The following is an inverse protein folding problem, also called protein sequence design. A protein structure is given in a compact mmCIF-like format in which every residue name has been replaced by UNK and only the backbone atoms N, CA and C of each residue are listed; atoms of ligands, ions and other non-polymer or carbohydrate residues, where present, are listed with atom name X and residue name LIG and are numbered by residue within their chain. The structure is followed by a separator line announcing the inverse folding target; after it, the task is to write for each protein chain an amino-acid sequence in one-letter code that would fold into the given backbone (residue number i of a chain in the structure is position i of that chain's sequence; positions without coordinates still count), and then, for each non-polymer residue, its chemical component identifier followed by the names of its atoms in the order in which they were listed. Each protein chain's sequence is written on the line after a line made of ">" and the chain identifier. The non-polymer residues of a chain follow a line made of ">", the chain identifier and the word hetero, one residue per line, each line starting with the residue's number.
data_IF_982396421838
#
_entry.id   IF_982396421838
#
_cell.length_a   1.000
_cell.length_b   1.000
_cell.length_c   1.000
_cell.angle_alpha   90.00
_cell.angle_beta   90.00
_cell.angle_gamma   90.00
#
_symmetry.space_group_name_H-M   'P 1'
#
loop_
_entity.id
_entity.type
_entity.pdbx_description
1 polymer ?
#
# COMPACT_ATOMS: atom_id res chain seq x y z
N UNK A 1 -2.90 -29.12 36.49
CA UNK A 1 -2.26 -29.09 35.34
C UNK A 1 -3.77 -27.72 34.98
N UNK A 2 -3.29 -26.50 34.55
CA UNK A 2 -3.84 -25.86 34.39
C UNK A 2 -3.27 -25.45 32.43
N UNK A 3 -4.16 -26.13 31.55
CA UNK A 3 -3.87 -25.53 30.08
C UNK A 3 -3.84 -24.04 29.83
N UNK A 4 -2.70 -23.69 29.39
CA UNK A 4 -2.71 -22.59 28.74
C UNK A 4 -2.99 -22.80 27.29
N UNK A 5 -4.69 -22.33 27.20
CA UNK A 5 -4.97 -21.84 25.88
C UNK A 5 -4.38 -21.03 25.32
N UNK A 6 -3.30 -21.44 23.94
CA UNK A 6 -2.44 -20.85 23.29
C UNK A 6 -3.76 -19.58 22.67
N UNK A 7 -3.78 -18.64 22.69
CA UNK A 7 -4.76 -17.63 21.76
C UNK A 7 -4.63 -17.46 20.30
N UNK A 8 -4.77 -19.00 19.92
CA UNK A 8 -4.36 -18.73 17.97
C UNK A 8 -4.72 -17.36 17.37
N UNK A 9 -3.89 -16.65 16.89
CA UNK A 9 -3.94 -15.55 16.75
C UNK A 9 -4.41 -15.48 15.28
N UNK A 10 -5.38 -15.00 14.66
CA UNK A 10 -5.83 -15.25 13.62
C UNK A 10 -5.30 -14.98 12.34
N UNK A 11 -4.96 -15.12 11.22
CA UNK A 11 -4.37 -14.81 10.05
C UNK A 11 -4.30 -13.71 9.40
N UNK A 12 -3.39 -12.92 9.08
CA UNK A 12 -3.70 -11.63 8.80
C UNK A 12 -4.29 -11.14 7.46
N UNK A 13 -3.95 -12.38 6.38
CA UNK A 13 -4.27 -12.39 5.14
C UNK A 13 -5.27 -13.75 5.40
N UNK A 14 -6.19 -13.64 4.27
CA UNK A 14 -7.33 -14.40 3.60
C UNK A 14 -7.12 -14.75 1.96
N UNK A 15 -5.70 -15.23 1.93
CA UNK A 15 -5.41 -15.65 0.30
C UNK A 15 -4.80 -17.01 0.38
N UNK A 16 -4.51 -17.81 -0.88
CA UNK A 16 -3.87 -18.79 -1.34
C UNK A 16 -2.62 -17.91 -1.77
N UNK A 17 -2.51 -17.00 -2.39
CA UNK A 17 -1.28 -16.24 -3.05
C UNK A 17 -0.48 -15.91 -1.71
N UNK A 18 0.72 -16.09 -2.23
CA UNK A 18 2.49 -15.92 -1.50
C UNK A 18 2.48 -14.65 -1.57
N UNK A 19 3.11 -13.69 -0.33
CA UNK A 19 3.87 -12.54 -0.59
C UNK A 19 4.53 -12.64 -1.63
N UNK A 20 4.90 -11.25 -2.16
CA UNK A 20 5.71 -10.95 -3.22
C UNK A 20 7.40 -11.77 -2.96
N UNK A 21 7.98 -12.90 -3.26
CA UNK A 21 9.07 -13.17 -3.13
C UNK A 21 10.10 -11.56 -2.67
N UNK A 22 10.83 -12.21 -1.51
CA UNK A 22 11.86 -10.95 -1.16
C UNK A 22 12.90 -10.54 -2.73
N UNK A 23 13.42 -11.91 -3.41
CA UNK A 23 14.27 -12.06 -4.58
C UNK A 23 14.02 -12.94 -5.63
N UNK A 24 14.10 -12.13 -6.50
CA UNK A 24 13.43 -12.54 -7.92
C UNK A 24 13.38 -14.29 -8.07
N UNK A 25 12.62 -15.21 -8.30
CA UNK A 25 12.66 -16.93 -8.29
C UNK A 25 13.44 -17.34 -9.63
N UNK A 26 13.98 -16.13 -10.78
CA UNK A 26 14.03 -16.78 -12.06
C UNK A 26 13.12 -15.95 -12.75
N UNK A 27 13.39 -15.92 -14.06
CA UNK A 27 13.19 -14.94 -15.07
C UNK A 27 12.19 -16.36 -16.29
N UNK A 28 10.67 -16.81 -16.06
CA UNK A 28 10.98 -17.08 -17.14
C UNK A 28 11.25 -16.51 -18.40
N UNK A 29 11.03 -17.25 -19.72
CA UNK A 29 11.24 -16.90 -21.01
C UNK A 29 9.94 -16.61 -21.77
N UNK A 30 8.91 -17.16 -21.24
CA UNK A 30 7.23 -17.11 -21.56
C UNK A 30 6.52 -15.86 -21.10
N UNK A 31 6.55 -16.33 -19.91
CA UNK A 31 5.60 -15.28 -18.81
C UNK A 31 6.46 -15.31 -17.75
N UNK A 32 7.03 -14.09 -17.06
CA UNK A 32 7.59 -13.60 -15.75
C UNK A 32 5.90 -12.98 -14.64
N UNK A 33 5.88 -13.76 -13.68
CA UNK A 33 4.71 -13.71 -12.98
C UNK A 33 4.71 -12.51 -11.69
N UNK A 34 6.55 -12.23 -12.09
CA UNK A 34 7.47 -10.56 -11.29
C UNK A 34 8.06 -10.00 -12.07
N UNK A 35 7.13 -9.65 -13.53
CA UNK A 35 8.29 -8.22 -13.95
C UNK A 35 8.92 -7.45 -13.10
N UNK A 36 9.78 -7.18 -13.16
CA UNK A 36 10.56 -6.19 -12.58
C UNK A 36 11.01 -4.94 -14.02
N UNK A 37 11.24 -3.71 -12.88
CA UNK A 37 12.00 -2.69 -13.27
C UNK A 37 13.47 -2.84 -12.38
N UNK A 38 14.77 -2.66 -13.40
CA UNK A 38 16.17 -2.18 -12.62
C UNK A 38 15.80 -0.91 -11.95
N UNK A 39 16.20 -0.38 -10.93
CA UNK A 39 16.58 0.97 -10.34
C UNK A 39 17.47 1.55 -11.51
N UNK A 40 17.01 2.63 -11.04
CA UNK A 40 17.92 3.42 -12.32
C UNK A 40 19.18 4.01 -11.36
N UNK A 41 19.17 3.83 -10.13
CA UNK A 41 20.42 3.83 -9.22
C UNK A 41 19.93 3.77 -7.60
N UNK A 42 21.31 3.22 -7.07
CA UNK A 42 21.16 2.86 -5.48
C UNK A 42 20.73 1.51 -4.95
N UNK A 43 20.40 0.97 -3.96
CA UNK A 43 19.62 -0.38 -3.52
C UNK A 43 18.67 -0.30 -3.41
N UNK A 44 18.10 -1.50 -2.94
CA UNK A 44 16.23 -2.09 -2.60
C UNK A 44 17.76 -2.62 -1.15
N UNK A 45 17.14 -1.87 0.27
CA UNK A 45 17.35 -2.06 1.16
C UNK A 45 16.91 -3.48 2.56
N UNK A 46 16.88 -4.22 2.67
CA UNK A 46 15.87 -4.64 3.72
C UNK A 46 16.40 -4.67 5.14
N UNK A 47 14.79 -4.77 6.09
CA UNK A 47 14.24 -4.47 7.40
C UNK A 47 14.56 -3.05 7.34
N UNK A 48 14.12 -2.73 8.78
CA UNK A 48 13.74 -1.26 9.79
C UNK A 48 15.01 -0.26 9.51
N UNK A 49 16.08 -0.95 9.24
CA UNK A 49 16.97 0.14 9.27
C UNK A 49 17.32 1.06 8.63
N UNK A 50 17.52 0.84 7.90
CA UNK A 50 17.36 2.08 6.57
C UNK A 50 16.45 3.03 6.23
N UNK A 51 15.17 2.35 7.15
CA UNK A 51 14.24 3.37 7.43
C UNK A 51 14.46 3.99 8.15
N UNK A 52 14.36 3.82 9.24
CA UNK A 52 15.29 4.65 10.76
C UNK A 52 16.36 5.24 10.73
N UNK A 53 16.95 5.31 9.64
CA UNK A 53 18.22 5.70 9.01
C UNK A 53 17.81 7.38 8.68
N UNK A 54 16.64 7.31 8.18
CA UNK A 54 16.16 8.55 7.99
C UNK A 54 16.10 9.75 8.71
N UNK A 55 15.94 9.45 10.04
CA UNK A 55 15.56 10.25 10.93
C UNK A 55 17.20 11.41 11.18
N UNK A 56 18.52 11.05 10.57
CA UNK A 56 19.65 11.89 10.60
C UNK A 56 19.37 12.13 11.58
N UNK A 57 20.08 13.77 11.57
CA UNK A 57 20.49 14.88 13.08
C UNK A 57 19.61 14.95 12.95
N UNK A 58 18.18 15.39 12.75
CA UNK A 58 17.00 15.71 13.03
C UNK A 58 16.47 15.47 14.78
N UNK A 59 16.85 14.14 15.18
CA UNK A 59 16.33 13.34 15.59
C UNK A 59 14.94 13.47 15.80
N UNK A 60 13.97 13.90 14.74
CA UNK A 60 12.59 13.53 14.75
C UNK A 60 12.39 13.05 13.13
N UNK A 61 11.54 11.32 13.37
CA UNK A 61 11.14 10.92 12.27
C UNK A 61 9.28 10.74 11.81
N UNK A 62 9.23 11.13 10.73
CA UNK A 62 8.06 11.01 10.52
C UNK A 62 7.48 9.62 9.78
N UNK A 63 6.70 8.94 10.11
CA UNK A 63 6.52 8.16 9.19
C UNK A 63 5.23 8.21 9.25
N UNK A 64 4.61 8.21 7.71
CA UNK A 64 3.67 8.29 6.81
C UNK A 64 3.40 7.29 5.70
N UNK A 65 2.29 6.99 5.82
CA UNK A 65 1.83 6.19 4.94
C UNK A 65 0.74 5.61 4.28
N UNK A 66 0.17 4.60 4.03
CA UNK A 66 -1.01 4.05 3.04
C UNK A 66 -2.43 2.95 3.98
N UNK A 67 -3.64 2.95 3.61
CA UNK A 67 -3.97 1.91 4.03
C UNK A 67 -3.71 0.68 4.39
N UNK A 68 -3.85 -0.59 5.24
CA UNK A 68 -3.08 -1.85 5.25
C UNK A 68 -2.03 -1.57 6.17
N UNK A 69 -1.30 -0.87 6.28
CA UNK A 69 -0.19 -0.61 7.32
C UNK A 69 -0.21 -1.09 8.87
N UNK A 70 0.05 -2.12 9.30
CA UNK A 70 0.11 -2.60 10.54
C UNK A 70 0.67 -1.63 11.44
N UNK A 71 0.24 -0.61 11.57
CA UNK A 71 0.95 1.01 12.39
C UNK A 71 1.24 0.34 13.66
N UNK A 72 0.41 -0.56 14.56
CA UNK A 72 1.40 -1.03 15.91
C UNK A 72 3.10 -2.01 16.04
N UNK A 73 2.48 -2.81 14.97
CA UNK A 73 4.17 -3.27 14.80
C UNK A 73 4.98 -2.61 14.08
N UNK A 74 4.53 -1.59 13.18
CA UNK A 74 5.77 -0.52 12.59
C UNK A 74 6.35 0.15 13.22
N UNK A 75 5.34 0.89 14.83
CA UNK A 75 5.70 1.57 15.67
C UNK A 75 6.56 0.65 16.84
N UNK A 76 6.41 -0.10 17.30
CA UNK A 76 7.15 -1.62 17.98
C UNK A 76 8.41 -1.75 17.05
N UNK A 77 8.70 -2.17 15.82
CA UNK A 77 9.52 -2.90 15.18
C UNK A 77 10.59 -1.75 15.11
N UNK A 78 10.19 0.22 14.91
CA UNK A 78 11.02 1.32 14.20
C UNK A 78 11.44 1.62 16.03
N UNK A 79 10.48 1.09 16.94
CA UNK A 79 11.09 1.25 18.62
C UNK A 79 12.22 0.87 18.34
N UNK A 80 12.46 -0.36 18.37
CA UNK A 80 13.27 -1.59 19.00
C UNK A 80 14.76 -1.62 18.20
N UNK A 81 14.65 -1.29 16.82
CA UNK A 81 15.64 -1.10 15.63
C UNK A 81 16.18 0.26 16.50
N UNK A 82 15.83 1.58 16.98
CA UNK A 82 16.12 2.98 17.35
C UNK A 82 16.61 2.39 18.71
N UNK A 83 16.26 1.75 19.67
CA UNK A 83 16.79 1.61 21.07
C UNK A 83 17.68 0.54 20.92
N UNK A 84 18.06 -0.17 19.65
CA UNK A 84 19.07 -1.04 19.73
C UNK A 84 20.20 -0.49 19.14
N UNK A 85 19.92 0.78 18.76
CA UNK A 85 21.24 1.42 18.74
C UNK A 85 21.49 2.77 19.78
N UNK A 86 20.71 2.33 20.79
CA UNK A 86 21.68 3.06 22.24
C UNK A 86 20.75 4.85 22.38
N UNK A 87 19.34 4.33 21.20
CA UNK A 87 18.83 6.19 21.40
C UNK A 87 17.32 5.81 22.53
N UNK A 88 17.25 7.07 23.10
CA UNK A 88 16.24 7.02 24.03
C UNK A 88 14.87 7.22 23.00
N UNK A 89 13.74 6.68 22.91
CA UNK A 89 13.03 6.64 21.46
C UNK A 89 11.72 7.22 22.09
N UNK A 90 10.72 8.13 21.84
CA UNK A 90 9.62 8.88 22.01
C UNK A 90 8.46 7.97 20.78
N UNK A 91 7.72 7.44 20.90
CA UNK A 91 6.76 7.02 19.58
C UNK A 91 6.12 7.35 19.81
N UNK A 92 4.85 8.22 18.76
CA UNK A 92 3.67 8.69 19.41
C UNK A 92 2.56 8.62 18.08
N UNK A 93 1.74 8.25 18.11
CA UNK A 93 0.64 7.64 17.20
C UNK A 93 -0.14 9.18 16.71
N UNK A 94 -0.50 9.07 14.99
CA UNK A 94 -1.82 9.70 14.36
C UNK A 94 -2.87 10.15 14.70
N UNK A 95 -3.53 8.35 15.16
CA UNK A 95 -4.30 8.02 15.60
C UNK A 95 -5.91 8.75 16.72
N UNK A 96 -4.93 9.44 17.02
CA UNK A 96 -5.28 10.45 18.74
C UNK A 96 -5.92 11.73 18.03
N UNK A 97 -5.33 11.89 16.42
CA UNK A 97 -5.64 13.26 16.04
C UNK A 97 -6.47 12.96 15.25
N UNK A 98 -7.47 12.11 14.76
CA UNK A 98 -8.51 11.81 13.80
C UNK A 98 -9.71 12.59 14.27
N UNK A 99 -10.62 12.87 13.95
CA UNK A 99 -11.90 13.12 14.32
C UNK A 99 -12.62 12.13 14.80
N UNK A 100 -13.87 12.24 15.84
CA UNK A 100 -14.36 11.86 16.67
C UNK A 100 -15.27 10.77 15.76
N UNK A 101 -14.91 9.01 16.13
CA UNK A 101 -15.67 8.41 14.76
C UNK A 101 -16.93 8.33 13.99
N UNK A 102 -17.78 9.06 14.63
CA UNK A 102 -19.30 9.61 14.87
C UNK A 102 -19.39 11.00 13.86
N UNK A 103 -18.43 11.58 13.69
CA UNK A 103 -17.73 12.89 12.87
C UNK A 103 -16.90 11.96 11.11
N UNK A 104 -15.63 11.37 11.83
CA UNK A 104 -15.61 11.27 10.23
C UNK A 104 -16.45 9.69 9.60
N UNK A 105 -17.22 8.86 10.33
CA UNK A 105 -18.32 8.27 9.31
C UNK A 105 -19.21 9.22 8.70
N UNK A 106 -19.42 10.19 9.13
CA UNK A 106 -20.58 11.24 8.96
C UNK A 106 -20.13 12.04 7.56
N UNK A 107 -18.24 12.34 7.40
CA UNK A 107 -17.76 12.95 6.50
C UNK A 107 -18.11 11.79 5.03
N UNK A 108 -17.15 10.75 5.57
CA UNK A 108 -17.11 9.58 4.47
C UNK A 108 -18.58 8.93 3.83
N UNK A 109 -19.73 9.35 4.54
CA UNK A 109 -21.07 8.04 4.36
C UNK A 109 -21.24 8.94 2.77
N UNK A 110 -21.46 10.33 2.52
CA UNK A 110 -22.00 10.75 1.37
C UNK A 110 -21.14 10.27 -0.24
N UNK A 111 -20.38 9.15 -0.19
CA UNK A 111 -19.34 8.59 -0.81
C UNK A 111 -19.54 7.38 -0.96
N UNK A 112 -20.09 6.62 -0.01
CA UNK A 112 -20.34 5.48 0.34
C UNK A 112 -21.44 4.83 -0.88
N UNK A 113 -22.52 5.68 -1.04
CA UNK A 113 -23.17 5.37 -2.10
C UNK A 113 -24.45 4.70 -1.55
N UNK A 114 -24.77 5.27 0.13
CA UNK A 114 -25.83 4.69 0.68
C UNK A 114 -26.05 2.85 0.75
N UNK A 115 -27.21 2.28 0.37
CA UNK A 115 -27.41 0.89 0.73
C UNK A 115 -27.02 -0.02 -0.52
N UNK A 116 -26.23 1.03 -1.72
CA UNK A 116 -26.04 0.24 -2.71
C UNK A 116 -24.71 -0.76 -2.73
N UNK A 117 -24.71 -2.12 -2.84
CA UNK A 117 -23.78 -2.81 -2.35
C UNK A 117 -22.22 -2.70 -2.96
N UNK A 118 -22.11 -2.04 -4.10
CA UNK A 118 -21.23 -1.80 -4.92
C UNK A 118 -20.93 -0.50 -5.07
N UNK A 119 -21.89 0.30 -5.62
CA UNK A 119 -21.10 1.53 -6.23
C UNK A 119 -21.33 2.99 -5.30
N UNK A 120 -20.20 3.32 -5.48
CA UNK A 120 -20.21 5.02 -4.48
C UNK A 120 -19.64 5.82 -5.18
N UNK A 121 -19.11 6.80 -5.15
CA UNK A 121 -18.32 8.59 -5.78
C UNK A 121 -17.03 8.29 -5.23
N UNK A 122 -16.21 8.89 -5.78
CA UNK A 122 -14.64 9.42 -5.12
C UNK A 122 -14.88 10.22 -4.44
N UNK A 123 -14.21 9.91 -2.60
CA UNK A 123 -13.76 11.54 -2.17
C UNK A 123 -12.86 12.42 -2.48
N UNK A 124 -13.38 13.57 -2.38
CA UNK A 124 -13.12 14.97 -2.93
C UNK A 124 -12.31 15.34 -1.49
N UNK A 125 -12.32 15.59 -0.69
CA UNK A 125 -11.63 16.03 0.80
C UNK A 125 -10.15 15.69 0.91
N UNK A 126 -9.81 16.40 1.83
CA UNK A 126 -7.86 16.70 2.12
C UNK A 126 -7.96 15.53 3.82
N UNK A 127 -7.30 14.95 3.94
CA UNK A 127 -6.84 14.10 4.90
C UNK A 127 -6.85 14.97 5.80
N UNK A 128 -6.31 16.06 6.26
CA UNK A 128 -6.30 17.47 7.22
C UNK A 128 -7.47 17.51 7.43
N UNK A 129 -8.57 17.42 7.09
CA UNK A 129 -10.23 17.82 7.35
C UNK A 129 -10.99 16.80 8.03
N UNK A 130 -9.71 15.34 8.18
CA UNK A 130 -10.52 14.49 8.93
C UNK A 130 -9.66 14.52 10.17
N UNK A 131 -8.49 15.79 10.67
CA UNK A 131 -7.80 15.63 12.01
C UNK A 131 -7.54 17.03 12.37
N UNK A 132 -7.78 16.77 14.11
CA UNK A 132 -7.03 17.88 14.56
C UNK A 132 -6.01 18.68 14.43
N UNK A 133 -5.84 19.45 13.45
CA UNK A 133 -4.31 20.26 13.76
C UNK A 133 -3.80 20.88 14.49
N UNK A 134 -4.55 21.44 15.85
CA UNK A 134 -3.67 21.86 16.63
C UNK A 134 -3.45 20.61 17.29
N UNK A 135 -3.97 19.52 17.32
CA UNK A 135 -2.88 17.79 18.14
C UNK A 135 -1.69 17.75 17.26
N UNK A 136 -2.24 17.47 15.92
CA UNK A 136 -0.96 16.77 14.59
C UNK A 136 0.32 17.93 14.99
N UNK A 137 0.40 19.50 15.09
CA UNK A 137 1.05 20.19 15.31
C UNK A 137 1.84 19.70 17.24
N UNK A 138 1.43 19.49 18.14
CA UNK A 138 1.73 19.08 19.28
C UNK A 138 2.84 17.84 19.21
N UNK A 139 2.17 16.86 18.32
CA UNK A 139 2.72 15.63 18.45
C UNK A 139 4.34 15.38 17.51
N UNK A 140 4.49 16.41 16.79
CA UNK A 140 6.39 16.25 16.81
C UNK A 140 7.03 17.48 17.66
N UNK A 141 6.57 17.66 18.93
CA UNK A 141 7.04 18.43 19.37
C UNK A 141 8.21 17.66 20.41
N UNK A 142 9.63 17.73 20.23
CA UNK A 142 10.33 16.91 20.55
C UNK A 142 10.85 17.67 22.00
N UNK A 143 10.98 16.38 23.60
CA UNK A 143 11.57 17.05 24.35
C UNK A 143 12.94 16.27 24.57
N UNK A 144 14.00 17.34 24.21
CA UNK A 144 16.05 16.36 24.60
C UNK A 144 15.88 15.94 25.82
N UNK A 145 15.25 16.06 26.53
CA UNK A 145 15.62 15.69 28.07
C UNK A 145 14.92 14.51 27.90
N UNK A 146 13.80 14.35 27.75
CA UNK A 146 13.27 12.86 27.67
C UNK A 146 14.03 11.65 26.70
N UNK A 147 13.29 12.27 25.23
CA UNK A 147 13.55 11.62 24.25
C UNK A 147 14.92 12.25 23.35
N UNK A 148 15.94 11.25 22.65
CA UNK A 148 16.57 11.97 21.81
C UNK A 148 16.36 11.61 20.30
N UNK A 149 15.65 10.90 19.99
CA UNK A 149 14.67 10.18 18.60
C UNK A 149 13.31 10.23 19.06
N UNK A 150 12.65 10.90 18.25
CA UNK A 150 11.05 11.45 18.04
C UNK A 150 10.55 10.78 17.35
N UNK A 151 9.35 9.72 16.61
CA UNK A 151 8.91 8.96 16.21
C UNK A 151 7.44 9.50 15.85
N UNK A 152 6.84 10.08 14.85
CA UNK A 152 5.30 10.63 14.36
C UNK A 152 5.07 9.31 13.48
N UNK A 153 4.15 8.58 14.09
CA UNK A 153 3.56 7.16 13.27
C UNK A 153 2.00 7.15 13.03
N UNK A 154 1.59 7.11 11.74
CA UNK A 154 0.60 6.68 11.00
C UNK A 154 -0.06 7.69 9.87
N UNK A 155 -0.85 7.37 9.56
CA UNK A 155 -1.75 8.06 7.80
C UNK A 155 -1.66 10.13 8.86
N UNK A 156 -0.86 10.65 7.93
CA UNK A 156 -0.87 12.20 7.74
C UNK A 156 -0.13 12.47 9.24
N UNK A 157 1.23 11.68 9.44
CA UNK A 157 2.21 11.95 10.26
C UNK A 157 2.85 13.09 9.19
N UNK A 158 3.17 13.09 8.42
CA UNK A 158 3.61 14.12 7.52
C UNK A 158 3.23 15.55 8.25
N UNK A 159 2.00 15.64 8.15
CA UNK A 159 1.13 16.98 8.29
C UNK A 159 1.34 17.60 9.96
N UNK A 160 2.08 16.73 10.51
CA UNK A 160 3.22 17.21 12.20
C UNK A 160 3.96 18.65 11.87
N UNK A 161 4.85 18.08 10.49
CA UNK A 161 6.01 18.99 10.91
C UNK A 161 6.02 19.44 9.07
N UNK A 162 6.57 20.37 8.06
CA UNK A 162 6.80 20.10 7.37
C UNK A 162 8.35 19.80 6.72
N UNK A 163 9.31 20.38 8.03
CA UNK A 163 10.64 20.08 7.97
C UNK A 163 11.55 18.76 8.12
N UNK A 164 10.41 17.93 8.94
CA UNK A 164 11.35 16.94 9.39
C UNK A 164 11.43 15.63 8.30
N UNK A 165 12.52 14.64 7.98
CA UNK A 165 12.42 13.48 7.49
C UNK A 165 11.54 12.94 7.10
N UNK A 166 10.93 11.97 6.20
CA UNK A 166 9.86 11.30 5.72
C UNK A 166 10.29 10.14 5.19
N UNK A 167 9.56 9.06 6.10
CA UNK A 167 9.13 7.79 5.73
C UNK A 167 8.20 7.47 5.01
N UNK A 168 8.05 7.00 4.10
CA UNK A 168 6.61 6.68 3.75
C UNK A 168 6.40 4.99 3.78
N UNK A 169 5.43 4.59 4.57
CA UNK A 169 4.87 2.73 4.39
C UNK A 169 4.02 2.69 3.41
N UNK A 170 3.93 1.62 2.67
CA UNK A 170 2.97 1.04 1.54
C UNK A 170 2.86 -0.28 1.46
N UNK A 171 1.80 -0.53 1.58
CA UNK A 171 1.23 -1.95 1.75
C UNK A 171 0.38 -2.52 0.18
N UNK A 172 0.95 -3.21 -0.85
CA UNK A 172 0.23 -3.23 -2.16
C UNK A 172 -1.52 -3.58 -2.40
N UNK A 173 -2.09 -3.23 -3.10
CA UNK A 173 -3.30 -3.17 -2.84
C UNK A 173 -4.41 -4.29 -2.63
N UNK A 174 -3.81 -5.42 -3.61
CA UNK A 174 -3.96 -6.63 -3.22
C UNK A 174 -3.72 -7.26 -2.06
N UNK A 175 -2.76 -6.74 -1.33
CA UNK A 175 -2.44 -7.36 0.01
C UNK A 175 -3.98 -6.75 1.12
N UNK A 176 -3.87 -4.89 0.81
CA UNK A 176 -4.66 -4.39 2.01
C UNK A 176 -6.33 -5.33 1.21
N UNK A 177 -6.62 -5.91 0.02
CA UNK A 177 -8.06 -6.75 0.35
C UNK A 177 -7.88 -7.87 0.40
N UNK A 178 -6.61 -8.88 0.78
CA UNK A 178 -6.25 -9.79 1.32
C UNK A 178 -6.48 -9.96 2.99
N UNK A 179 -6.08 -8.44 3.91
CA UNK A 179 -6.22 -8.33 4.79
C UNK A 179 -7.79 -7.77 5.38
N UNK A 180 -8.75 -7.12 4.14
CA UNK A 180 -9.49 -6.76 4.22
C UNK A 180 -10.84 -8.06 4.58
N UNK A 181 -10.37 -8.91 3.51
CA UNK A 181 -11.24 -10.59 3.38
C UNK A 181 -10.77 -11.07 4.81
N UNK A 182 -9.37 -11.23 5.63
CA UNK A 182 -9.43 -11.76 6.60
C UNK A 182 -9.92 -11.12 7.94
N UNK A 183 -10.49 -9.57 8.12
CA UNK A 183 -11.25 -9.39 8.68
C UNK A 183 -10.00 -8.55 9.74
N UNK A 184 -8.93 -7.87 9.01
CA UNK A 184 -7.40 -7.85 9.66
C UNK A 184 -6.85 -6.34 9.49
N UNK A 185 -7.84 -5.42 8.60
CA UNK A 185 -7.84 -4.30 8.00
C UNK A 185 -8.10 -3.32 8.96
N UNK A 186 -7.72 -2.52 9.13
CA UNK A 186 -7.91 -1.45 10.25
C UNK A 186 -8.10 0.22 9.21
N UNK A 187 -8.90 0.93 9.49
CA UNK A 187 -9.26 1.94 8.75
C UNK A 187 -8.98 3.06 9.56
N UNK A 188 -9.06 4.17 8.63
CA UNK A 188 -8.33 5.75 8.92
C UNK A 188 -9.15 5.87 10.03
N UNK A 189 -8.51 6.50 11.04
CA UNK A 189 -9.21 6.98 12.51
C UNK A 189 -10.08 5.67 13.32
N UNK A 190 -10.01 4.04 12.38
CA UNK A 190 -10.78 3.41 13.42
C UNK A 190 -10.19 2.65 14.74
N UNK A 191 -10.83 2.49 15.79
CA UNK A 191 -10.60 1.86 16.97
C UNK A 191 -9.47 0.29 16.71
N UNK A 192 -10.30 -0.20 15.62
CA UNK A 192 -10.28 -1.74 15.38
C UNK A 192 -10.47 -2.12 13.98
N UNK A 193 -10.00 -3.42 13.43
CA UNK A 193 -10.32 -3.70 12.58
C UNK A 193 -11.61 -4.27 11.80
N UNK A 194 -12.38 -3.97 10.64
CA UNK A 194 -13.09 -3.96 10.16
C UNK A 194 -13.11 -5.60 9.68
N UNK A 195 -14.71 -6.43 10.34
CA UNK A 195 -14.75 -7.94 9.76
C UNK A 195 -15.72 -7.95 8.40
N UNK A 196 -16.53 -7.21 8.17
CA UNK A 196 -16.95 -7.07 6.57
C UNK A 196 -16.21 -6.27 5.74
N UNK A 197 -15.34 -7.30 4.56
CA UNK A 197 -14.29 -7.43 3.90
C UNK A 197 -15.17 -6.69 2.51
N UNK A 198 -16.47 -6.93 2.40
CA UNK A 198 -16.81 -5.46 1.51
C UNK A 198 -17.41 -4.43 1.72
N UNK A 199 -17.28 -4.22 2.81
CA UNK A 199 -17.66 -3.04 3.33
C UNK A 199 -16.00 -1.87 3.33
N UNK A 200 -15.50 -2.96 3.55
CA UNK A 200 -13.81 -2.61 3.73
C UNK A 200 -13.80 -2.12 2.46
N UNK A 201 -13.54 -3.03 1.46
CA UNK A 201 -13.43 -2.85 -0.17
C UNK A 201 -13.83 -1.25 -0.52
N UNK A 202 -15.37 -1.12 -0.56
CA UNK A 202 -16.25 -0.29 -0.90
C UNK A 202 -15.57 1.01 -0.34
N UNK A 203 -15.29 1.12 1.17
CA UNK A 203 -14.45 2.49 1.56
C UNK A 203 -13.25 2.23 1.55
N UNK A 204 -12.20 1.71 1.04
CA UNK A 204 -10.33 1.51 0.48
C UNK A 204 -11.17 2.28 -0.86
N UNK A 205 -12.00 1.83 -1.55
CA UNK A 205 -12.33 1.93 -3.24
C UNK A 205 -12.41 3.90 -3.28
N UNK A 206 -13.46 3.68 -2.77
CA UNK A 206 -13.99 5.53 -3.02
C UNK A 206 -13.64 6.34 -2.12
N UNK A 207 -12.97 5.95 -0.73
CA UNK A 207 -13.03 7.02 0.10
C UNK A 207 -11.22 6.69 0.29
N UNK A 208 -10.61 6.19 0.94
CA UNK A 208 -9.36 5.67 1.39
C UNK A 208 -8.35 5.76 0.36
N UNK A 209 -8.43 5.19 -0.61
CA UNK A 209 -7.30 5.11 -1.60
C UNK A 209 -7.09 6.54 -2.31
N UNK A 210 -8.25 6.83 -3.09
CA UNK A 210 -8.25 8.44 -3.47
C UNK A 210 -7.32 9.21 -2.79
N UNK A 211 -8.50 9.54 -1.48
CA UNK A 211 -7.53 10.41 0.03
C UNK A 211 -6.01 10.41 -0.16
N UNK A 212 -5.96 8.98 -0.29
CA UNK A 212 -4.31 9.07 0.75
C UNK A 212 -3.47 8.74 -0.93
N UNK A 213 -3.95 8.63 -2.11
CA UNK A 213 -3.33 8.96 -3.06
C UNK A 213 -2.79 10.34 -3.29
N UNK A 214 -4.19 11.38 -3.18
CA UNK A 214 -3.58 12.77 -3.10
C UNK A 214 -2.76 12.94 -1.96
N UNK A 215 -2.87 12.78 -1.02
CA UNK A 215 -1.79 12.89 0.45
C UNK A 215 -0.91 12.65 -0.22
N UNK A 216 -0.11 11.16 -0.50
CA UNK A 216 1.26 10.96 -1.17
C UNK A 216 1.57 11.59 -2.30
N UNK A 217 0.70 12.16 -3.25
CA UNK A 217 0.68 12.57 -4.13
C UNK A 217 1.87 14.13 -3.69
N UNK A 218 1.39 14.75 -2.76
CA UNK A 218 1.82 15.91 -2.00
C UNK A 218 3.10 15.70 -1.36
N UNK A 219 3.00 15.16 -0.76
CA UNK A 219 4.45 14.55 -0.06
C UNK A 219 5.20 13.89 -1.14
N UNK A 220 5.00 13.68 -1.99
CA UNK A 220 6.03 12.70 -3.10
C UNK A 220 7.72 13.33 -3.38
N UNK A 221 7.83 14.64 -3.67
CA UNK A 221 9.12 15.21 -3.69
C UNK A 221 9.75 15.18 -2.07
N UNK A 222 9.17 15.06 -1.12
CA UNK A 222 9.77 14.82 0.34
C UNK A 222 10.45 13.87 1.35
N UNK A 223 9.58 13.01 0.35
CA UNK A 223 9.78 11.10 0.81
C UNK A 223 11.15 10.69 0.79
N UNK A 224 12.03 10.69 1.98
CA UNK A 224 13.35 10.81 1.93
C UNK A 224 13.67 8.58 1.69
N UNK A 225 12.45 8.30 2.57
CA UNK A 225 12.75 6.95 2.32
C UNK A 225 11.31 6.23 1.88
N UNK A 226 11.38 4.94 1.31
CA UNK A 226 10.10 4.58 0.55
C UNK A 226 9.87 3.17 0.67
N UNK A 227 9.40 2.62 1.38
CA UNK A 227 9.11 1.00 2.40
C UNK A 227 7.50 0.10 1.39
N UNK A 228 8.26 -0.84 0.68
CA UNK A 228 7.10 -1.61 1.12
C UNK A 228 7.16 -2.75 2.31
N UNK A 229 5.62 -2.73 2.97
CA UNK A 229 5.90 -2.96 4.28
C UNK A 229 4.17 -4.26 4.46
N UNK A 230 4.48 -4.94 3.44
CA UNK A 230 3.71 -6.26 3.01
C UNK A 230 4.31 -7.48 3.82
N UNK A 231 5.55 -7.20 4.58
CA UNK A 231 6.37 -8.26 5.35
C UNK A 231 7.10 -7.58 6.65
N UNK A 232 7.15 -8.61 7.66
CA UNK A 232 7.76 -8.09 9.04
C UNK A 232 9.01 -7.32 8.66
N UNK A 233 10.08 -7.59 7.67
CA UNK A 233 10.96 -7.28 7.44
C UNK A 233 10.82 -5.96 5.99
N UNK A 234 10.49 -5.41 6.20
CA UNK A 234 10.13 -4.11 4.84
C UNK A 234 11.27 -4.35 3.72
N UNK A 235 10.86 -4.42 2.71
CA UNK A 235 12.08 -3.69 1.78
C UNK A 235 11.69 -2.07 1.56
N UNK A 236 12.76 -1.57 1.59
CA UNK A 236 12.83 0.30 1.16
C UNK A 236 14.14 0.94 0.43
N UNK A 237 13.82 1.60 -0.65
CA UNK A 237 14.21 2.56 -1.20
C UNK A 237 14.44 4.01 -1.12
N UNK A 238 15.63 4.83 -1.53
CA UNK A 238 15.71 6.26 -1.07
C UNK A 238 14.67 6.88 -2.34
N UNK A 239 14.06 7.85 -1.39
CA UNK A 239 12.77 8.32 -2.46
C UNK A 239 13.54 8.89 -3.59
N UNK A 240 15.12 9.71 -3.62
CA UNK A 240 15.36 9.62 -4.79
C UNK A 240 15.69 8.85 -6.08
N UNK A 241 16.09 7.48 -5.30
CA UNK A 241 16.18 6.28 -6.64
C UNK A 241 14.80 6.10 -6.85
N UNK A 242 13.36 6.41 -5.83
CA UNK A 242 12.35 5.85 -6.51
C UNK A 242 12.14 6.88 -7.83
N UNK A 243 11.92 8.35 -7.76
CA UNK A 243 11.85 9.12 -8.49
C UNK A 243 12.49 8.94 -9.81
N UNK A 244 13.65 8.59 -9.40
CA UNK A 244 14.44 8.62 -10.20
C UNK A 244 13.95 7.52 -11.64
N UNK A 245 13.53 6.28 -10.78
CA UNK A 245 13.36 4.68 -11.37
C UNK A 245 12.31 5.12 -12.15
N UNK A 246 11.05 6.36 -11.63
CA UNK A 246 9.64 5.90 -12.12
C UNK A 246 9.72 7.09 -13.37
N UNK A 247 10.53 7.91 -13.50
CA UNK A 247 11.11 8.98 -14.30
C UNK A 247 11.81 8.13 -15.62
N UNK A 248 12.29 7.04 -15.32
CA UNK A 248 13.32 6.35 -16.62
C UNK A 248 12.32 5.10 -17.35
N UNK A 249 11.56 4.71 -16.48
CA UNK A 249 9.84 3.86 -16.54
C UNK A 249 9.67 3.61 -17.45
N UNK A 250 9.20 5.61 -17.17
CA UNK A 250 8.07 6.00 -18.09
C UNK A 250 8.45 5.92 -19.10
N UNK A 251 9.95 6.37 -19.71
CA UNK A 251 10.14 6.39 -21.39
C UNK A 251 10.57 4.48 -21.33
N UNK A 252 10.92 3.86 -20.86
CA UNK A 252 10.70 2.41 -21.27
C UNK A 252 9.91 1.38 -21.63
N UNK A 253 9.36 0.55 -22.28
CA UNK A 253 8.95 -0.73 -21.80
C UNK A 253 8.74 -1.49 -20.38
N UNK A 254 7.69 -1.44 -19.51
CA UNK A 254 7.36 -1.93 -18.39
C UNK A 254 6.39 -2.93 -18.38
N UNK A 255 5.62 -3.44 -16.99
CA UNK A 255 4.70 -4.12 -17.13
C UNK A 255 4.38 -4.29 -15.66
N UNK A 256 3.29 -4.22 -15.20
CA UNK A 256 2.63 -3.59 -13.76
C UNK A 256 2.76 -5.68 -13.46
N UNK A 257 2.85 -6.01 -11.58
CA UNK A 257 3.22 -6.98 -11.12
C UNK A 257 0.99 -7.60 -11.35
N UNK A 258 1.10 -8.58 -12.27
CA UNK A 258 0.09 -9.92 -12.29
C UNK A 258 -0.50 -9.70 -10.39
N UNK A 259 -1.69 -10.31 -10.35
CA UNK A 259 -2.06 -10.98 -9.57
C UNK A 259 -3.75 -11.73 -10.00
N UNK A 260 -3.91 -12.87 -9.30
CA UNK A 260 -4.54 -13.91 -10.02
C UNK A 260 -5.51 -14.16 -9.30
N UNK A 261 -7.23 -14.15 -9.42
CA UNK A 261 -8.11 -14.52 -8.48
C UNK A 261 -8.64 -15.70 -8.88
N UNK A 262 -9.93 -16.64 -8.33
CA UNK A 262 -10.23 -17.48 -8.69
C UNK A 262 -11.73 -17.04 -8.86
N UNK A 263 -12.51 -17.74 -9.58
CA UNK A 263 -13.99 -17.03 -9.39
C UNK A 263 -14.82 -18.20 -10.16
N UNK A 264 -16.19 -17.75 -9.81
CA UNK A 264 -17.22 -18.83 -10.22
C UNK A 264 -17.34 -19.59 -11.67
N UNK A 265 -16.86 -18.69 -12.62
CA UNK A 265 -16.89 -18.85 -13.98
C UNK A 265 -15.52 -19.30 -14.34
N UNK A 266 -14.64 -19.01 -13.68
CA UNK A 266 -13.00 -19.48 -13.55
C UNK A 266 -13.02 -20.74 -14.83
N UNK A 267 -12.18 -21.18 -15.70
CA UNK A 267 -11.64 -21.96 -16.35
C UNK A 267 -10.28 -22.96 -15.68
N UNK A 268 -9.50 -23.74 -16.31
CA UNK A 268 -8.67 -24.44 -16.27
C UNK A 268 -7.02 -24.12 -16.59
N UNK A 269 -7.22 -23.56 -17.59
CA UNK A 269 -5.91 -22.80 -18.76
C UNK A 269 -4.89 -22.19 -17.67
N UNK A 270 -5.19 -21.18 -17.06
CA UNK A 270 -3.84 -20.81 -16.12
C UNK A 270 -3.39 -21.29 -15.53
N UNK A 271 -4.02 -22.98 -14.84
CA UNK A 271 -3.47 -23.75 -14.16
C UNK A 271 -2.81 -24.47 -14.86
N UNK A 272 -3.39 -24.95 -16.17
CA UNK A 272 -2.52 -26.26 -16.97
C UNK A 272 -1.49 -25.23 -17.62
N UNK A 273 -1.15 -24.10 -17.63
CA UNK A 273 0.18 -23.47 -18.19
C UNK A 273 1.07 -22.58 -17.37
N UNK A 274 0.20 -21.82 -16.52
CA UNK A 274 1.35 -21.34 -15.02
C UNK A 274 1.59 -21.90 -13.94
N UNK A 275 2.87 -23.30 -13.92
CA UNK A 275 2.63 -24.38 -12.83
C UNK A 275 3.14 -23.43 -12.28
N UNK A 276 3.98 -22.18 -11.49
CA UNK A 276 3.99 -21.58 -10.53
C UNK A 276 2.84 -21.01 -9.64
N UNK A 277 2.17 -20.78 -10.52
CA UNK A 277 0.37 -20.62 -9.32
C UNK A 277 0.34 -21.24 -8.47
N UNK A 278 -0.18 -20.59 -7.42
CA UNK A 278 -0.78 -21.64 -6.23
C UNK A 278 -1.89 -22.52 -6.66
N UNK A 279 -1.57 -23.93 -6.66
CA UNK A 279 -2.41 -25.21 -6.99
C UNK A 279 -4.03 -25.52 -5.73
N UNK A 280 -3.96 -24.53 -4.52
CA UNK A 280 -4.85 -24.81 -4.20
C UNK A 280 -5.91 -24.22 -3.88
N UNK A 281 -6.55 -23.93 -5.32
CA UNK A 281 -7.75 -23.37 -5.62
C UNK A 281 -8.39 -24.03 -6.73
N UNK A 282 -9.54 -24.15 -7.15
CA UNK A 282 -10.46 -24.20 -8.07
C UNK A 282 -10.06 -24.00 -9.30
N UNK A 283 -9.97 -22.76 -9.60
CA UNK A 283 -9.53 -22.20 -11.12
C UNK A 283 -8.68 -20.85 -10.70
N UNK A 284 -8.44 -20.36 -11.62
CA UNK A 284 -8.03 -18.89 -11.77
C UNK A 284 -8.82 -18.19 -12.63
N UNK A 285 -9.91 -17.37 -12.46
CA UNK A 285 -11.00 -16.78 -13.14
C UNK A 285 -10.38 -15.57 -13.96
N UNK A 286 -9.77 -14.48 -13.36
CA UNK A 286 -8.80 -13.56 -13.70
C UNK A 286 -7.26 -13.59 -12.99
N UNK A 287 -6.97 -13.14 -14.60
CA UNK A 287 -5.34 -12.63 -14.39
C UNK A 287 -5.60 -10.96 -14.58
N UNK A 288 -5.28 -10.47 -13.21
CA UNK A 288 -5.71 -8.92 -13.66
C UNK A 288 -4.08 -8.28 -13.66
N UNK A 289 -3.93 -7.83 -15.04
CA UNK A 289 -2.52 -7.56 -15.84
C UNK A 289 -2.28 -5.86 -15.55
N UNK A 290 -3.58 -5.53 -15.78
CA UNK A 290 -3.32 -3.95 -15.55
C UNK A 290 -4.93 -2.91 -15.55
N UNK A 291 -5.09 -3.20 -14.08
CA UNK A 291 -5.75 -2.30 -13.24
C UNK A 291 -5.08 -1.48 -12.33
N UNK A 292 -4.50 -0.33 -13.14
CA UNK A 292 -4.13 0.55 -12.68
C UNK A 292 -4.64 1.14 -11.20
N UNK A 293 -5.31 1.24 -10.71
CA UNK A 293 -5.95 1.67 -9.20
C UNK A 293 -5.57 0.43 -8.24
N UNK A 294 -5.20 -0.78 -8.55
CA UNK A 294 -5.20 -1.90 -7.92
C UNK A 294 -3.69 -2.73 -8.28
N UNK A 295 -2.75 -2.16 -9.00
CA UNK A 295 -1.73 -2.95 -9.68
C UNK A 295 -0.65 -2.60 -9.17
N UNK A 296 0.46 -2.97 -8.44
CA UNK A 296 1.81 -2.32 -8.32
C UNK A 296 2.92 -2.74 -9.51
N UNK A 297 4.34 -2.13 -8.95
CA UNK A 297 5.43 -2.26 -10.09
C UNK A 297 6.27 -2.66 -9.13
N UNK A 298 6.99 -3.49 -9.72
CA UNK A 298 8.21 -3.73 -9.26
C UNK A 298 9.58 -3.40 -9.26
N UNK A 299 10.00 -2.95 -8.62
CA UNK A 299 11.82 -2.38 -9.00
C UNK A 299 12.66 -3.27 -8.14
N UNK A 300 13.53 -3.70 -8.62
CA UNK A 300 14.80 -4.39 -8.30
C UNK A 300 16.06 -4.15 -8.83
N UNK A 301 16.71 -4.16 -7.72
CA UNK A 301 18.36 -4.00 -7.26
C UNK A 301 19.02 -5.43 -6.52
N UNK A 302 20.29 -6.10 -7.05
CA UNK A 302 20.70 -7.19 -6.30
C UNK A 302 19.62 -8.21 -6.51
N UNK A 303 18.85 -8.43 -7.36
CA UNK A 303 17.92 -9.48 -7.25
C UNK A 303 17.12 -9.15 -6.15
N UNK A 304 16.89 -8.32 -5.20
CA UNK A 304 15.61 -7.99 -3.97
C UNK A 304 14.73 -7.20 -4.83
N UNK A 305 13.20 -7.56 -4.47
CA UNK A 305 12.31 -7.23 -5.24
C UNK A 305 11.26 -6.11 -4.39
N UNK A 306 11.40 -4.82 -4.55
CA UNK A 306 10.11 -3.87 -4.02
C UNK A 306 9.44 -3.15 -5.00
N UNK A 307 8.25 -3.30 -3.92
CA UNK A 307 6.81 -2.83 -4.77
C UNK A 307 6.26 -1.62 -4.54
N UNK A 308 5.89 -1.24 -5.18
CA UNK A 308 4.96 0.35 -5.10
C UNK A 308 3.78 0.23 -5.87
N UNK A 309 2.62 0.66 -5.52
CA UNK A 309 1.65 1.05 -6.28
C UNK A 309 2.21 1.68 -7.77
N UNK A 310 1.10 1.58 -8.89
CA UNK A 310 1.13 2.01 -9.72
C UNK A 310 0.91 3.41 -9.70
N UNK A 311 0.00 4.03 -8.80
CA UNK A 311 -0.12 5.47 -8.46
C UNK A 311 1.32 6.29 -8.21
N UNK A 312 2.21 5.35 -8.21
CA UNK A 312 3.59 5.76 -7.76
C UNK A 312 4.28 6.31 -9.42
N UNK A 313 3.93 5.81 -10.24
CA UNK A 313 4.65 6.16 -11.67
C UNK A 313 3.52 7.51 -12.15
N UNK A 314 2.01 7.49 -11.76
CA UNK A 314 1.69 8.45 -12.25
C UNK A 314 1.29 9.66 -11.53
N UNK A 315 1.90 9.35 -10.07
CA UNK A 315 2.52 10.75 -9.42
C UNK A 315 3.98 11.49 -10.04
N UNK A 316 4.90 10.42 -9.93
CA UNK A 316 6.40 11.30 -10.38
C UNK A 316 6.25 11.45 -12.28
N UNK A 317 5.15 10.61 -13.02
CA UNK A 317 5.71 10.59 -15.21
C UNK A 317 4.25 10.73 -15.41
N UNK A 318 3.12 10.87 -14.55
CA UNK A 318 1.89 10.67 -15.41
C UNK A 318 1.57 11.33 -16.68
N UNK A 319 1.99 12.40 -16.97
CA UNK A 319 1.97 13.33 -17.92
C UNK A 319 2.79 12.86 -19.28
N UNK A 320 3.97 12.28 -19.17
CA UNK A 320 4.63 11.62 -19.79
C UNK A 320 4.61 9.85 -20.13
N UNK A 321 3.77 8.97 -19.48
CA UNK A 321 2.80 8.16 -19.14
C UNK A 321 1.79 8.46 -20.50
N UNK A 322 1.27 9.45 -19.87
CA UNK A 322 -0.08 9.79 -20.80
C UNK A 322 -0.16 9.90 -22.05
N UNK A 323 0.96 11.16 -22.82
CA UNK A 323 1.42 11.82 -23.62
C UNK A 323 -0.08 13.02 -23.51
N UNK A 324 -0.49 12.85 -25.06
CA UNK A 324 -1.52 14.30 -25.07
C UNK A 324 -2.97 13.52 -24.06
N UNK A 325 -3.11 12.29 -23.81
CA UNK A 325 -4.45 12.42 -23.27
C UNK A 325 -3.93 12.79 -21.75
N UNK A 326 -2.81 12.73 -21.12
CA UNK A 326 -2.73 13.80 -20.13
C UNK A 326 -3.82 14.90 -19.54
N UNK A 327 -4.00 15.74 -20.45
CA UNK A 327 -5.36 16.83 -20.41
C UNK A 327 -6.43 16.41 -19.90
N UNK A 328 -6.79 15.09 -20.23
CA UNK A 328 -7.78 14.62 -20.05
C UNK A 328 -8.03 13.58 -18.99
N UNK A 329 -7.17 12.65 -18.31
CA UNK A 329 -7.41 11.85 -17.56
C UNK A 329 -6.24 12.01 -16.17
N UNK A 330 -5.61 13.60 -16.28
CA UNK A 330 -4.64 13.66 -15.05
C UNK A 330 -3.87 12.94 -14.55
N UNK A 331 -4.04 12.58 -13.78
CA UNK A 331 -3.08 11.10 -12.96
C UNK A 331 -3.74 9.92 -13.50
N UNK A 332 -5.23 9.32 -14.00
CA UNK A 332 -5.59 8.51 -13.89
C UNK A 332 -5.08 7.27 -15.18
N UNK A 333 -4.45 6.49 -15.53
CA UNK A 333 -4.14 5.68 -16.35
C UNK A 333 -5.86 5.15 -17.26
N UNK A 334 -5.87 5.34 -18.50
CA UNK A 334 -7.40 5.04 -18.84
C UNK A 334 -7.53 3.93 -19.06
N UNK A 335 -7.11 2.96 -19.62
CA UNK A 335 -6.86 1.34 -19.78
C UNK A 335 -6.48 0.54 -19.01
N UNK A 336 -7.55 -0.27 -19.01
CA UNK A 336 -7.66 -1.47 -18.11
C UNK A 336 -7.77 -2.90 -18.71
N UNK A 337 -6.67 -3.98 -18.55
CA UNK A 337 -6.83 -4.50 -19.52
C UNK A 337 -6.74 -6.04 -18.45
N UNK A 338 -7.38 -7.53 -18.32
CA UNK A 338 -6.86 -8.79 -17.64
C UNK A 338 -7.42 -9.87 -18.93
N UNK A 339 -6.81 -11.05 -18.52
CA UNK A 339 -6.94 -12.18 -19.05
C UNK A 339 -7.95 -12.45 -18.50
N UNK A 340 -9.17 -13.26 -18.81
CA UNK A 340 -10.53 -13.75 -18.48
C UNK A 340 -9.81 -15.57 -18.83
N UNK A 341 -9.76 -16.35 -17.95
CA UNK A 341 -9.96 -17.35 -18.25
C UNK A 341 -11.34 -18.45 -17.84
N UNK A 342 -11.71 -18.55 -19.39
CA UNK A 342 -12.67 -19.24 -19.21
C UNK A 342 -12.77 -20.20 -19.92
N UNK A 343 -11.75 -21.22 -20.43
CA UNK A 343 -11.49 -22.09 -20.91
C UNK A 343 -11.97 -22.95 -20.23
N UNK A 344 -13.04 -24.21 -20.62
CA UNK A 344 -13.64 -24.75 -19.81
C UNK A 344 -14.21 -24.55 -18.56
N UNK A 345 -14.68 -23.56 -18.58
CA UNK A 345 -15.13 -22.62 -17.38
C UNK A 345 -16.86 -22.78 -17.71
N UNK A 346 -16.97 -21.51 -16.88
CA UNK A 346 -18.46 -21.21 -16.73
C UNK A 346 -18.76 -19.98 -17.93
N UNK A 347 -20.22 -19.82 -17.74
CA UNK A 347 -20.75 -18.68 -18.40
C UNK A 347 -20.84 -17.15 -17.38
N UNK A 348 -20.06 -16.12 -17.82
CA UNK A 348 -20.26 -15.13 -17.32
C UNK A 348 -21.48 -14.75 -17.34
N UNK A 349 -21.59 -13.26 -16.06
CA UNK A 349 -23.33 -12.73 -16.84
C UNK A 349 -23.45 -12.14 -18.07
N UNK A 350 -24.88 -11.61 -18.08
CA UNK A 350 -25.17 -10.66 -19.33
C UNK A 350 -25.41 -9.51 -18.87
N UNK A 351 -24.19 -8.68 -19.22
CA UNK A 351 -23.67 -7.10 -18.70
C UNK A 351 -23.88 -6.11 -19.70
N UNK A 352 -24.48 -5.25 -19.22
CA UNK A 352 -24.56 -3.95 -19.48
C UNK A 352 -23.70 -2.97 -19.11
N UNK A 353 -22.94 -1.98 -20.04
CA UNK A 353 -21.87 -1.06 -19.56
C UNK A 353 -22.33 0.30 -19.51
N UNK A 354 -22.85 1.00 -18.41
CA UNK A 354 -23.58 2.74 -18.85
C UNK A 354 -22.41 3.81 -19.29
#
# INVERSE_FOLDING_TARGET
>A
MSGVDGVVTPPRRRTTQALLPVRHPGRDAHYDLYPSFPLAGGSVDAGWGPIVDAIGSSGVLLVDGGSGVDWEDAASAIRATLEARGRRVGVRSTRATFLPTADLERAIAPFLGGDDPVFGTRFEGDLRDLMDRRALAELARRDDAEHDALVVVGPGAALADDAAPLAYLEVPRNEQQFRARAGALTHLGADAPSADAKATYKRLSFVEWPLLERHKAELWPRIARFADVQREEPLSVSGASLRATLAVMASAPFRARPWFEPGAWGGSWLLEHMPELPRDVPNYAWSFELISPENGLLLEADGLLLETGFDSLMIESGAAVLGDGAARFGRAFPIRFDYLDTVDGGNLSVQCHP
#
